data_IF_051739494298
#
_entry.id   IF_051739494298
#
_cell.length_a   1.000
_cell.length_b   1.000
_cell.length_c   1.000
_cell.angle_alpha   90.00
_cell.angle_beta   90.00
_cell.angle_gamma   90.00
#
_symmetry.space_group_name_H-M   'P 1'
#
loop_
_entity.id
_entity.type
_entity.pdbx_description
1 polymer ?
#
# COMPACT_ATOMS: atom_id res chain seq x y z
N UNK A 1 -7.65 -1.29 35.00
CA UNK A 1 -7.45 -1.44 33.96
C UNK A 1 -5.84 -1.51 33.54
N UNK A 2 -5.40 -2.82 32.28
CA UNK A 2 -4.03 -2.68 32.43
C UNK A 2 -3.44 -1.20 30.93
N UNK A 3 -2.99 -0.31 31.65
CA UNK A 3 -2.19 0.56 30.71
C UNK A 3 -1.67 -0.38 29.66
N UNK A 4 -1.56 -0.16 28.37
CA UNK A 4 -1.38 -0.42 27.14
C UNK A 4 -0.02 0.12 26.69
N UNK A 5 -0.57 1.28 26.77
CA UNK A 5 0.61 2.54 26.61
C UNK A 5 1.96 2.14 26.88
N UNK A 6 2.68 1.92 27.74
CA UNK A 6 3.79 0.90 28.27
C UNK A 6 4.51 0.29 27.36
N UNK A 7 3.53 -0.68 26.83
CA UNK A 7 3.67 -1.63 25.63
C UNK A 7 3.86 -1.44 24.47
N UNK A 8 3.19 0.04 24.32
CA UNK A 8 3.17 0.54 22.96
C UNK A 8 4.38 1.47 22.07
N UNK A 9 4.97 0.99 21.40
CA UNK A 9 5.83 1.64 20.50
C UNK A 9 5.90 2.89 19.39
N UNK A 10 5.93 3.95 19.92
CA UNK A 10 5.38 4.95 18.59
C UNK A 10 6.49 4.88 17.12
N UNK A 11 5.80 4.80 15.99
CA UNK A 11 6.76 5.15 14.99
C UNK A 11 6.81 6.47 14.42
N UNK A 12 7.97 6.97 14.65
CA UNK A 12 7.75 8.41 13.57
C UNK A 12 7.55 8.52 12.42
N UNK A 13 7.07 9.41 12.08
CA UNK A 13 6.36 9.34 10.75
C UNK A 13 7.42 8.92 9.37
N UNK A 14 8.61 9.44 10.04
CA UNK A 14 9.56 8.73 8.26
C UNK A 14 9.96 7.25 8.90
N UNK A 15 9.04 6.20 9.38
CA UNK A 15 9.57 5.11 9.72
C UNK A 15 10.39 4.62 10.77
N UNK A 16 10.94 3.42 10.99
CA UNK A 16 11.59 2.72 11.73
C UNK A 16 12.27 1.75 11.09
N UNK A 17 13.20 1.49 11.62
CA UNK A 17 13.87 -0.51 11.72
C UNK A 17 13.79 -1.31 13.03
N UNK A 18 13.14 -2.35 12.93
CA UNK A 18 12.79 -3.02 13.77
C UNK A 18 13.80 -4.53 13.43
N UNK A 19 14.88 -5.08 14.30
CA UNK A 19 15.80 -6.03 14.24
C UNK A 19 14.93 -7.59 15.17
N UNK A 20 15.28 -8.08 14.21
CA UNK A 20 14.46 -9.70 15.04
C UNK A 20 15.86 -10.32 15.08
N UNK A 21 16.65 -9.92 15.54
CA UNK A 21 18.06 -10.57 16.14
C UNK A 21 18.60 -11.23 14.61
N UNK A 22 19.12 -10.04 14.02
CA UNK A 22 19.71 -10.38 12.74
C UNK A 22 18.63 -10.48 11.55
N UNK A 23 17.25 -10.32 11.46
CA UNK A 23 16.34 -10.04 10.55
C UNK A 23 15.96 -8.89 10.78
N UNK A 24 16.31 -7.60 10.07
CA UNK A 24 15.80 -6.61 9.99
C UNK A 24 14.47 -6.44 9.25
N UNK A 25 13.30 -6.03 9.97
CA UNK A 25 11.87 -5.57 8.89
C UNK A 25 12.18 -3.44 9.07
N UNK A 26 11.90 -3.35 7.78
CA UNK A 26 11.80 -1.83 7.53
C UNK A 26 10.27 -1.23 7.62
N UNK A 27 10.27 -0.22 8.30
CA UNK A 27 8.90 0.05 8.77
C UNK A 27 8.92 1.13 7.62
N UNK A 28 8.17 1.68 7.06
CA UNK A 28 8.03 2.39 5.37
C UNK A 28 6.54 3.16 5.81
N UNK A 29 6.95 4.62 5.97
CA UNK A 29 5.77 5.84 5.74
C UNK A 29 5.26 5.27 4.46
N UNK A 30 3.74 5.21 4.12
CA UNK A 30 2.66 4.96 3.46
C UNK A 30 1.20 5.76 4.00
N UNK A 31 1.76 6.79 4.61
CA UNK A 31 0.50 8.16 5.09
C UNK A 31 -0.22 8.74 3.96
N UNK A 32 -1.59 8.60 4.56
CA UNK A 32 -2.73 9.18 3.46
C UNK A 32 -2.84 8.11 2.29
N UNK A 33 -2.40 6.48 2.19
CA UNK A 33 -2.62 5.24 1.60
C UNK A 33 -3.61 4.44 2.29
N UNK A 34 -4.28 4.47 3.35
CA UNK A 34 -5.47 5.62 3.06
C UNK A 34 -5.18 6.70 4.58
N UNK A 35 -5.12 6.13 5.60
CA UNK A 35 -4.53 6.78 6.81
C UNK A 35 -3.87 7.72 7.10
N UNK A 36 -4.16 8.71 7.57
CA UNK A 36 -2.89 10.00 7.67
C UNK A 36 -1.55 9.89 8.26
N UNK A 37 -1.99 8.49 9.78
CA UNK A 37 -0.96 7.86 10.34
C UNK A 37 -1.09 6.41 9.59
N UNK A 38 -0.20 5.77 8.33
CA UNK A 38 -0.04 4.71 8.13
C UNK A 38 1.19 4.24 7.57
N UNK A 39 1.64 2.78 8.11
CA UNK A 39 2.50 2.21 7.71
C UNK A 39 2.70 1.22 6.66
N UNK A 40 4.17 0.70 5.93
CA UNK A 40 4.06 -0.27 5.08
C UNK A 40 5.44 -1.30 5.71
N UNK A 41 5.39 -2.87 6.11
CA UNK A 41 6.73 -3.15 6.60
C UNK A 41 7.14 -4.01 5.61
N UNK A 42 8.48 -3.76 5.23
CA UNK A 42 9.05 -4.41 4.23
C UNK A 42 10.31 -5.51 5.17
N UNK A 43 10.23 -6.63 4.67
CA UNK A 43 11.29 -7.81 5.01
C UNK A 43 12.20 -8.08 3.94
N UNK A 44 13.64 -7.31 3.73
CA UNK A 44 14.30 -7.53 3.34
C UNK A 44 14.99 -8.90 2.89
N UNK A 45 15.07 -9.72 3.84
CA UNK A 45 15.56 -11.22 3.79
C UNK A 45 14.42 -11.94 2.64
N UNK A 46 13.03 -12.18 2.92
CA UNK A 46 11.95 -12.95 1.92
C UNK A 46 11.58 -11.88 0.82
N UNK A 47 12.41 -10.41 0.65
CA UNK A 47 11.69 -9.37 0.03
C UNK A 47 10.26 -9.05 -0.45
N UNK A 48 9.53 -9.37 0.60
CA UNK A 48 8.43 -9.00 0.74
C UNK A 48 7.83 -7.79 1.09
N UNK A 49 7.19 -6.94 0.78
CA UNK A 49 5.99 -6.09 1.18
C UNK A 49 5.03 -6.10 1.69
N UNK A 50 4.73 -5.49 2.99
CA UNK A 50 3.33 -5.91 3.53
C UNK A 50 2.69 -4.19 2.99
N UNK A 51 2.08 -4.22 2.43
CA UNK A 51 1.63 -2.81 1.62
C UNK A 51 -0.09 -2.62 2.54
N UNK A 52 -0.32 -3.19 3.72
CA UNK A 52 -1.51 -2.81 4.26
C UNK A 52 -2.84 -2.62 3.25
N UNK A 53 -3.42 -1.79 2.83
CA UNK A 53 -4.59 -1.40 2.26
C UNK A 53 -4.14 -0.78 0.62
N UNK A 54 -3.38 -0.74 0.81
CA UNK A 54 -2.30 -0.71 -0.71
C UNK A 54 -2.18 -1.99 -1.44
N UNK A 55 -3.42 -2.26 -2.39
CA UNK A 55 -3.30 -3.92 -3.08
C UNK A 55 -4.22 -4.27 -2.68
N UNK A 56 -5.04 -3.35 -1.80
CA UNK A 56 -6.67 -4.17 -1.25
C UNK A 56 -7.19 -4.34 -2.90
N UNK A 57 -7.61 -5.95 -2.76
CA UNK A 57 -8.27 -6.38 -3.60
C UNK A 57 -9.78 -7.32 -3.26
N UNK A 58 -11.04 -7.14 -3.80
CA UNK A 58 -12.14 -7.40 -3.31
C UNK A 58 -12.85 -8.50 -4.37
N UNK A 59 -13.55 -9.70 -3.46
CA UNK A 59 -14.20 -10.32 -4.62
C UNK A 59 -13.75 -11.05 -5.78
N UNK A 60 -11.89 -11.19 -5.51
CA UNK A 60 -11.37 -12.08 -6.24
C UNK A 60 -11.37 -13.30 -6.12
N UNK A 61 -11.53 -14.65 -6.81
CA UNK A 61 -11.70 -16.17 -6.60
C UNK A 61 -10.41 -16.92 -6.13
N UNK A 62 -9.20 -15.97 -5.94
CA UNK A 62 -7.84 -16.31 -6.08
C UNK A 62 -6.70 -15.13 -4.75
N UNK A 63 -5.81 -16.08 -4.86
CA UNK A 63 -4.86 -15.70 -3.55
C UNK A 63 -3.82 -15.06 -4.08
N UNK A 64 -3.82 -15.36 -5.37
CA UNK A 64 -2.30 -14.27 -6.15
C UNK A 64 -2.55 -13.98 -7.86
N UNK A 65 -2.11 -13.00 -7.95
CA UNK A 65 -2.46 -12.11 -9.01
C UNK A 65 -1.75 -13.02 -10.41
N UNK A 66 -2.05 -13.74 -11.34
CA UNK A 66 -1.54 -14.02 -12.40
C UNK A 66 -1.81 -13.17 -14.06
N UNK A 67 -2.92 -12.47 -13.88
CA UNK A 67 -2.93 -11.32 -14.71
C UNK A 67 -3.04 -10.10 -14.01
N UNK A 68 -2.42 -9.25 -14.38
CA UNK A 68 -2.53 -7.78 -14.24
C UNK A 68 -3.97 -6.77 -14.26
N UNK A 69 -4.20 -7.05 -15.27
CA UNK A 69 -4.92 -6.23 -16.07
C UNK A 69 -6.13 -6.78 -16.23
N UNK A 70 -6.83 -8.02 -15.72
CA UNK A 70 -8.22 -8.50 -15.32
C UNK A 70 -8.00 -8.81 -13.81
N UNK A 71 -7.34 -8.33 -12.57
CA UNK A 71 -6.92 -7.86 -11.34
C UNK A 71 -7.52 -6.44 -11.48
N UNK A 72 -7.53 -5.56 -12.33
CA UNK A 72 -7.50 -3.57 -11.84
C UNK A 72 -8.86 -3.58 -11.03
N UNK A 73 -9.93 -4.58 -11.91
CA UNK A 73 -11.65 -4.12 -11.71
C UNK A 73 -12.08 -4.50 -10.63
N UNK A 74 -10.80 -5.84 -9.55
CA UNK A 74 -11.50 -6.32 -7.86
C UNK A 74 -10.76 -4.24 -6.89
N UNK A 75 -9.61 -3.92 -7.82
CA UNK A 75 -9.25 -2.96 -6.66
C UNK A 75 -9.66 -1.55 -7.51
N UNK A 76 -9.81 -0.98 -8.36
CA UNK A 76 -9.78 0.24 -8.56
C UNK A 76 -10.67 0.82 -8.33
N UNK A 77 -11.95 0.46 -8.11
CA UNK A 77 -12.75 1.25 -6.92
C UNK A 77 -12.59 1.68 -5.79
N UNK A 78 -11.79 0.46 -4.77
CA UNK A 78 -11.78 1.07 -3.65
C UNK A 78 -10.00 2.03 -3.79
N UNK A 79 -9.67 2.24 -4.78
CA UNK A 79 -7.96 2.80 -4.37
C UNK A 79 -8.65 4.13 -4.73
N UNK A 80 -9.58 4.25 -5.99
CA UNK A 80 -9.40 5.71 -6.36
C UNK A 80 -10.68 5.87 -5.32
N UNK A 81 -11.36 5.65 -4.33
CA UNK A 81 -12.03 6.36 -3.71
C UNK A 81 -11.79 6.48 -2.12
N UNK A 82 -10.57 5.90 -1.74
CA UNK A 82 -9.55 5.70 -0.49
C UNK A 82 -8.25 6.27 -0.77
N UNK A 83 -7.59 5.86 -1.39
CA UNK A 83 -6.14 6.50 -1.37
C UNK A 83 -6.64 8.51 -1.83
N UNK A 84 -5.56 9.02 -1.08
CA UNK A 84 -6.01 10.37 -1.13
C UNK A 84 -5.51 10.89 -2.37
N UNK A 85 -4.63 11.09 -2.87
CA UNK A 85 -4.45 11.58 -4.22
C UNK A 85 -3.16 11.09 -5.09
N UNK A 86 -2.52 11.23 -6.29
CA UNK A 86 -2.02 10.67 -7.10
C UNK A 86 -0.77 11.31 -6.63
N UNK A 87 -0.63 12.74 -5.91
CA UNK A 87 0.56 13.18 -5.65
C UNK A 87 1.26 11.80 -4.26
N UNK A 88 0.11 11.49 -3.79
CA UNK A 88 1.38 10.36 -2.35
C UNK A 88 1.02 9.13 -3.23
N UNK A 89 0.49 8.89 -3.89
CA UNK A 89 0.94 7.60 -4.83
C UNK A 89 1.86 7.39 -5.82
N UNK A 90 2.58 8.65 -6.47
CA UNK A 90 4.12 9.17 -6.82
C UNK A 90 4.72 8.82 -6.02
N UNK A 91 5.02 9.73 -4.65
CA UNK A 91 5.76 9.53 -3.74
C UNK A 91 6.17 8.39 -3.42
N UNK A 92 4.97 7.55 -3.16
CA UNK A 92 5.06 5.48 -2.70
C UNK A 92 6.07 5.03 -3.07
N UNK A 93 5.50 5.32 -4.76
CA UNK A 93 6.27 4.59 -6.19
C UNK A 93 8.05 5.03 -5.84
N UNK A 94 7.55 6.07 -6.17
CA UNK A 94 9.49 6.35 -5.65
C UNK A 94 10.10 5.91 -4.60
N UNK A 95 9.61 5.94 -4.27
CA UNK A 95 10.26 5.72 -2.43
C UNK A 95 10.52 3.77 -2.55
N UNK A 96 9.58 2.70 -2.90
CA UNK A 96 9.38 1.65 -3.34
C UNK A 96 10.30 0.53 -4.29
N UNK A 97 10.63 1.89 -5.22
CA UNK A 97 11.17 1.42 -6.14
C UNK A 97 12.67 1.33 -5.74
N UNK A 98 13.02 1.64 -4.64
CA UNK A 98 14.38 1.72 -4.17
C UNK A 98 14.59 0.25 -3.82
N UNK A 99 13.86 -0.82 -3.46
CA UNK A 99 13.90 -1.75 -3.11
C UNK A 99 13.67 -3.11 -3.81
N UNK A 100 14.62 -4.30 -3.27
CA UNK A 100 14.51 -5.32 -4.31
C UNK A 100 13.43 -6.22 -3.66
N UNK A 101 11.97 -5.65 -3.93
CA UNK A 101 10.50 -6.64 -4.17
C UNK A 101 10.33 -7.44 -5.10
N UNK A 102 9.84 -8.83 -4.40
CA UNK A 102 9.32 -9.84 -5.22
C UNK A 102 8.17 -10.38 -5.12
N UNK A 103 7.41 -9.74 -3.54
CA UNK A 103 6.07 -10.26 -3.50
C UNK A 103 5.35 -8.55 -3.07
N UNK A 104 4.72 -8.08 -3.16
CA UNK A 104 3.46 -7.66 -2.18
C UNK A 104 2.59 -8.08 -1.76
N UNK A 105 2.19 -7.72 -0.71
CA UNK A 105 1.01 -8.98 0.56
C UNK A 105 0.54 -7.79 1.11
N UNK A 106 -1.15 -7.55 0.32
CA UNK A 106 -1.76 -6.80 1.04
C UNK A 106 -2.45 -7.00 2.24
N UNK A 107 -3.03 -6.33 2.96
CA UNK A 107 -3.61 -7.21 3.87
C UNK A 107 -5.40 -7.56 3.93
N UNK A 108 -5.63 -7.20 2.68
CA UNK A 108 -6.81 -7.12 1.50
C UNK A 108 -6.65 -8.21 0.42
N UNK A 109 -7.11 -9.19 -0.12
CA UNK A 109 -6.84 -10.13 -1.18
C UNK A 109 -6.07 -11.00 -1.68
N UNK A 110 -5.78 -10.44 -3.05
CA UNK A 110 -4.75 -11.49 -3.45
C UNK A 110 -3.56 -10.36 -3.33
N UNK A 111 -2.33 -11.61 -3.45
CA UNK A 111 -0.84 -11.08 -3.37
C UNK A 111 -0.37 -10.95 -5.01
N UNK A 112 0.76 -9.75 -5.09
CA UNK A 112 1.22 -9.70 -6.24
C UNK A 112 2.54 -9.94 -6.25
N UNK A 113 3.11 -10.98 -7.20
CA UNK A 113 4.24 -12.52 -6.62
C UNK A 113 5.36 -12.56 -8.03
N UNK A 114 6.19 -12.01 -8.31
CA UNK A 114 7.00 -11.93 -9.24
C UNK A 114 7.92 -10.70 -9.65
N UNK A 115 8.96 -10.43 -9.98
CA UNK A 115 9.22 -8.67 -10.20
C UNK A 115 7.95 -7.82 -11.27
N UNK A 116 7.84 -8.51 -12.59
CA UNK A 116 7.18 -8.12 -13.43
C UNK A 116 5.61 -7.66 -12.97
N UNK A 117 4.96 -8.24 -12.13
CA UNK A 117 3.37 -8.03 -11.44
C UNK A 117 3.70 -6.71 -10.25
N UNK A 118 4.80 -6.91 -9.21
CA UNK A 118 5.13 -5.88 -8.80
C UNK A 118 5.29 -4.82 -9.39
N UNK A 119 6.20 -4.63 -10.17
CA UNK A 119 6.58 -3.92 -11.22
C UNK A 119 5.27 -2.89 -11.67
N UNK A 120 3.93 -4.17 -12.61
CA UNK A 120 3.11 -3.52 -12.88
C UNK A 120 2.11 -3.04 -11.95
N UNK A 121 2.00 -3.41 -10.80
CA UNK A 121 1.34 -2.66 -9.37
C UNK A 121 1.53 -1.07 -9.47
N UNK A 122 3.36 -1.49 -9.17
CA UNK A 122 3.49 -0.37 -9.11
C UNK A 122 3.58 1.08 -9.95
N UNK A 123 3.66 0.51 -11.61
CA UNK A 123 3.30 1.68 -12.63
C UNK A 123 1.94 2.10 -12.34
N UNK A 124 1.11 1.09 -12.33
CA UNK A 124 -0.54 1.74 -12.00
C UNK A 124 -0.73 2.28 -10.61
N UNK A 125 -0.27 2.02 -9.71
CA UNK A 125 -0.69 3.37 -8.72
C UNK A 125 -0.03 4.68 -9.28
N UNK A 126 1.80 4.64 -9.37
CA UNK A 126 2.16 5.94 -9.83
C UNK A 126 1.10 6.56 -10.63
N UNK A 127 0.16 6.50 -11.75
CA UNK A 127 -0.57 6.69 -12.54
C UNK A 127 -1.83 6.88 -12.18
N UNK A 128 -2.20 6.35 -10.71
CA UNK A 128 -3.58 6.31 -10.72
C UNK A 128 -4.07 7.68 -10.29
N UNK A 129 -5.09 8.41 -10.82
CA UNK A 129 -6.33 9.49 -10.41
C UNK A 129 -6.78 9.16 -9.01
N UNK A 130 -7.03 9.87 -8.16
CA UNK A 130 -7.70 9.04 -7.03
C UNK A 130 -7.66 10.18 -5.63
N UNK A 131 -8.52 9.94 -5.17
CA UNK A 131 -9.23 10.38 -3.98
C UNK A 131 -9.74 11.96 -4.41
N UNK A 132 -8.93 13.05 -3.78
CA UNK A 132 -8.94 14.50 -3.71
C UNK A 132 -8.86 14.48 -4.93
N UNK A 133 -8.15 13.84 -6.28
CA UNK A 133 -7.84 14.28 -7.72
C UNK A 133 -9.36 14.36 -8.67
N UNK A 134 -10.20 13.31 -7.73
CA UNK A 134 -11.26 13.03 -8.57
C UNK A 134 -12.52 14.25 -8.40
N UNK A 135 -11.91 14.81 -7.09
CA UNK A 135 -13.50 15.66 -6.60
C UNK A 135 -13.45 16.81 -7.76
N UNK A 136 -14.74 17.03 -8.04
CA UNK A 136 -14.65 18.60 -8.65
C UNK A 136 -15.96 18.85 -8.42
N UNK A 137 -16.61 20.06 -9.11
CA UNK A 137 -17.73 21.00 -8.67
C UNK A 137 -18.74 20.39 -8.38
N UNK A 138 -19.31 19.02 -9.49
CA UNK A 138 -20.55 18.19 -9.55
C UNK A 138 -20.57 17.68 -7.99
N UNK A 139 -19.31 17.04 -7.47
CA UNK A 139 -19.43 16.42 -5.81
C UNK A 139 -19.90 17.32 -5.12
N UNK A 140 -19.26 18.61 -5.00
CA UNK A 140 -19.93 19.34 -4.20
C UNK A 140 -21.11 20.62 -4.57
N UNK A 141 -21.59 19.96 -5.16
CA UNK A 141 -23.38 20.40 -5.50
C UNK A 141 -24.40 20.20 -4.77
N UNK A 142 -25.45 20.88 -4.79
CA UNK A 142 -26.79 20.61 -3.99
C UNK A 142 -27.72 19.92 -4.65
N UNK A 143 -28.08 18.47 -4.12
CA UNK A 143 -29.13 17.94 -4.97
C UNK A 143 -29.88 18.84 -5.38
#
# INVERSE_FOLDING_TARGET
>A
ERHVEERVKPIEDKGTRIDLNGCELVILPAHLLHSPGNFQIYDPCSKILFSGDLGASLYQPYTVVENFEEHIKYMEGFHKRYMASNKVMKLWANMIRQLDIEIIAPQHGAIFKGKDMVNKFIEWCENLECGVDLINENIYSIP
#
